data_IF_410297161330
#
_entry.id   IF_410297161330
#
_cell.length_a   1.000
_cell.length_b   1.000
_cell.length_c   1.000
_cell.angle_alpha   90.00
_cell.angle_beta   90.00
_cell.angle_gamma   90.00
#
_symmetry.space_group_name_H-M   'P 1'
#
loop_
_entity.id
_entity.type
_entity.pdbx_description
1 polymer ?
#
# COMPACT_ATOMS: atom_id res chain seq x y z
N UNK A 1 15.91 -3.74 7.71
CA UNK A 1 15.22 -3.04 7.17
C UNK A 1 14.99 -2.36 8.66
N UNK A 2 15.16 -0.71 8.70
CA UNK A 2 14.80 -0.65 9.91
C UNK A 2 13.67 -0.18 10.66
N UNK A 3 12.44 -0.03 10.01
CA UNK A 3 11.70 0.64 10.58
C UNK A 3 10.93 -0.76 10.55
N UNK A 4 9.64 -0.06 11.46
CA UNK A 4 8.72 -1.30 12.06
C UNK A 4 7.45 -1.07 11.30
N UNK A 5 6.71 -1.73 11.48
CA UNK A 5 5.17 -2.51 10.64
C UNK A 5 4.66 -0.91 10.24
N UNK A 6 4.87 -0.10 11.71
CA UNK A 6 3.43 0.98 11.60
C UNK A 6 4.31 2.38 10.81
N UNK A 7 5.42 2.30 11.00
CA UNK A 7 6.42 3.15 10.34
C UNK A 7 6.86 3.03 8.89
N UNK A 8 6.86 1.98 8.49
CA UNK A 8 7.05 1.32 7.25
C UNK A 8 5.78 1.89 6.22
N UNK A 9 4.43 1.53 7.01
CA UNK A 9 3.43 1.47 6.39
C UNK A 9 2.97 2.93 6.02
N UNK A 10 3.13 3.58 7.39
CA UNK A 10 3.11 4.91 7.28
C UNK A 10 3.91 6.25 6.01
N UNK A 11 5.08 5.34 6.13
CA UNK A 11 6.57 5.85 5.42
C UNK A 11 5.30 5.68 3.97
N UNK A 12 5.52 4.40 3.57
CA UNK A 12 4.45 3.83 2.14
C UNK A 12 3.60 4.85 1.52
N UNK A 13 3.07 5.27 2.79
CA UNK A 13 1.56 6.12 2.23
C UNK A 13 2.26 7.39 1.93
N UNK A 14 3.05 8.38 2.81
CA UNK A 14 3.85 9.03 2.25
C UNK A 14 4.16 9.56 0.85
N UNK A 15 5.38 7.62 0.43
CA UNK A 15 5.55 8.24 -0.58
C UNK A 15 4.63 8.06 -1.94
N UNK A 16 3.09 7.49 -1.47
CA UNK A 16 2.53 7.94 -2.50
C UNK A 16 1.88 8.23 -2.99
N UNK A 17 1.85 9.66 -1.91
CA UNK A 17 1.55 11.15 -2.41
C UNK A 17 2.58 11.70 -2.76
N UNK A 18 3.81 11.54 -2.85
CA UNK A 18 5.00 12.24 -3.56
C UNK A 18 5.28 11.77 -4.68
N UNK A 19 4.64 10.73 -5.17
CA UNK A 19 5.23 10.15 -6.32
C UNK A 19 4.11 11.07 -7.90
N UNK A 20 5.06 11.63 -8.52
CA UNK A 20 4.41 12.24 -9.92
C UNK A 20 3.12 11.33 -10.80
N UNK A 21 2.43 11.53 -11.37
CA UNK A 21 1.55 10.56 -11.91
C UNK A 21 2.20 9.38 -12.65
N UNK A 22 2.13 8.50 -13.08
CA UNK A 22 2.79 6.98 -13.63
C UNK A 22 3.98 6.59 -12.84
N UNK A 23 4.50 7.85 -11.65
CA UNK A 23 5.64 7.20 -10.27
C UNK A 23 5.22 5.85 -9.98
N UNK A 24 6.33 5.16 -10.08
CA UNK A 24 6.97 3.76 -9.41
C UNK A 24 7.75 4.13 -8.47
N UNK A 25 7.27 3.52 -6.91
CA UNK A 25 8.31 3.05 -5.75
C UNK A 25 9.10 1.63 -5.69
N UNK A 26 10.37 1.57 -5.91
CA UNK A 26 11.01 1.00 -5.82
C UNK A 26 11.73 0.07 -4.14
N UNK A 27 11.08 -0.65 -3.64
CA UNK A 27 11.39 -1.54 -2.48
C UNK A 27 12.82 -2.55 -2.54
N UNK A 28 13.79 -2.24 -2.66
CA UNK A 28 14.97 -3.78 -3.09
C UNK A 28 15.37 -3.80 -1.48
N UNK A 29 15.49 -4.99 -0.58
CA UNK A 29 15.80 -5.67 0.40
C UNK A 29 16.05 -7.22 0.95
N UNK A 30 16.74 -7.26 1.67
CA UNK A 30 17.13 -8.64 2.40
C UNK A 30 15.93 -9.08 2.80
N UNK A 31 15.67 -10.51 2.03
CA UNK A 31 14.35 -11.54 2.59
C UNK A 31 14.90 -12.57 3.34
N UNK A 32 14.17 -13.13 4.28
CA UNK A 32 14.49 -14.43 5.02
C UNK A 32 13.23 -15.14 4.58
N UNK A 33 13.13 -17.03 4.85
CA UNK A 33 12.60 -17.88 4.84
C UNK A 33 12.44 -18.84 6.01
N UNK A 34 11.63 -19.67 6.64
CA UNK A 34 10.16 -19.16 6.25
C UNK A 34 9.51 -17.92 7.51
N UNK A 35 10.55 -17.28 8.05
CA UNK A 35 10.08 -16.57 9.31
C UNK A 35 10.79 -14.95 8.96
N UNK A 36 10.41 -14.17 9.41
CA UNK A 36 10.79 -12.93 9.43
C UNK A 36 11.91 -12.90 10.83
N UNK A 37 13.28 -12.71 10.60
CA UNK A 37 13.92 -12.62 11.55
C UNK A 37 14.48 -10.99 12.11
N UNK A 38 14.62 -11.08 12.79
CA UNK A 38 15.33 -9.71 13.74
C UNK A 38 16.68 -10.22 14.02
N UNK A 39 17.38 -9.76 13.53
CA UNK A 39 18.83 -8.43 13.89
C UNK A 39 19.00 -8.21 14.70
N UNK A 40 19.69 -8.52 16.63
CA UNK A 40 19.78 -7.63 17.22
C UNK A 40 21.35 -6.86 17.32
N UNK A 41 22.30 -7.20 16.45
CA UNK A 41 23.23 -6.64 16.20
C UNK A 41 22.87 -5.16 15.56
N UNK A 42 22.23 -4.70 14.61
CA UNK A 42 21.83 -3.82 14.05
C UNK A 42 20.39 -3.62 13.73
N UNK A 43 20.15 -3.93 14.98
CA UNK A 43 18.70 -3.93 15.20
C UNK A 43 17.86 -3.84 14.17
N UNK A 44 17.91 -4.49 13.12
CA UNK A 44 17.18 -4.47 12.03
C UNK A 44 16.38 -5.88 11.89
N UNK A 45 14.86 -5.65 10.52
CA UNK A 45 14.29 -6.67 10.55
C UNK A 45 14.45 -6.77 9.44
N UNK A 46 14.35 -8.61 8.79
CA UNK A 46 14.69 -9.46 7.62
C UNK A 46 13.19 -9.96 7.52
N UNK A 47 12.61 -9.74 6.62
CA UNK A 47 11.30 -9.86 6.47
C UNK A 47 10.99 -10.87 5.25
N UNK A 48 9.89 -11.46 5.81
CA UNK A 48 9.74 -12.98 4.62
C UNK A 48 8.77 -11.91 3.56
N UNK A 49 8.64 -12.39 2.44
CA UNK A 49 8.19 -11.70 0.90
C UNK A 49 7.02 -12.23 1.49
N UNK A 50 6.26 -12.73 1.73
CA UNK A 50 4.69 -12.66 2.54
C UNK A 50 4.17 -11.62 3.52
N UNK A 51 5.54 -11.27 4.42
CA UNK A 51 5.71 -10.06 5.52
C UNK A 51 5.98 -8.97 4.85
N UNK A 52 6.35 -8.76 3.60
CA UNK A 52 6.33 -7.67 2.69
C UNK A 52 4.90 -7.20 2.10
N UNK A 53 4.28 -8.11 1.49
CA UNK A 53 3.34 -7.92 1.07
C UNK A 53 1.89 -7.75 1.35
N UNK A 54 1.98 -8.41 2.93
CA UNK A 54 0.77 -7.80 4.03
C UNK A 54 1.44 -5.88 4.05
N UNK A 55 2.51 -6.02 4.72
CA UNK A 55 3.00 -4.18 4.87
C UNK A 55 2.59 -3.46 3.56
N UNK A 56 2.71 -4.12 2.47
CA UNK A 56 1.90 -2.98 1.17
C UNK A 56 0.70 -3.55 0.76
N UNK A 57 -0.25 -4.18 1.31
CA UNK A 57 -1.34 -4.46 1.36
C UNK A 57 -2.36 -2.82 2.82
N UNK A 58 -1.80 -2.81 3.64
CA UNK A 58 -2.09 -2.02 4.54
C UNK A 58 -1.81 -0.61 3.96
N UNK A 59 -0.83 -0.22 3.28
CA UNK A 59 -0.36 1.01 2.10
C UNK A 59 -1.33 1.35 1.33
N UNK A 60 -0.99 2.76 0.84
CA UNK A 60 -2.01 2.98 -0.02
C UNK A 60 -1.07 2.62 -1.35
N UNK A 61 -0.14 1.56 -1.34
CA UNK A 61 0.46 1.25 -2.42
C UNK A 61 0.14 -0.49 -2.70
N UNK A 62 -0.08 -0.38 -4.37
CA UNK A 62 0.09 -2.26 -4.63
C UNK A 62 1.30 -2.51 -4.89
N UNK A 63 1.61 -3.82 -4.91
CA UNK A 63 3.04 -4.55 -5.53
C UNK A 63 2.67 -4.57 -7.14
N UNK A 64 3.32 -4.95 -8.10
CA UNK A 64 2.52 -4.94 -9.29
C UNK A 64 3.83 -6.52 -9.24
N UNK A 65 5.07 -6.49 -9.38
CA UNK A 65 6.42 -7.33 -9.52
C UNK A 65 6.84 -7.65 -8.62
N UNK A 66 7.87 -8.57 -8.01
CA UNK A 66 8.18 -9.07 -7.19
C UNK A 66 9.46 -9.56 -7.98
N UNK A 67 10.84 -9.19 -7.68
CA UNK A 67 11.59 -10.14 -8.64
C UNK A 67 12.82 -10.50 -7.49
N UNK A 68 13.13 -11.42 -7.31
CA UNK A 68 14.79 -11.94 -7.29
C UNK A 68 16.14 -11.43 -7.84
N UNK A 69 17.11 -10.59 -6.79
CA UNK A 69 17.78 -10.38 -7.27
C UNK A 69 18.85 -11.74 -7.91
N UNK A 70 19.38 -11.08 -9.32
CA UNK A 70 20.27 -12.35 -10.11
C UNK A 70 21.60 -12.02 -9.57
N UNK A 71 22.33 -13.45 -9.57
CA UNK A 71 24.09 -13.47 -10.07
C UNK A 71 24.45 -12.86 -8.20
N UNK A 72 23.90 -13.19 -7.25
CA UNK A 72 24.11 -12.56 -5.60
C UNK A 72 24.27 -13.77 -4.85
N UNK A 73 25.37 -14.15 -4.18
CA UNK A 73 25.71 -15.00 -3.28
C UNK A 73 25.13 -15.94 -2.55
N UNK A 74 24.91 -17.06 -2.72
CA UNK A 74 23.91 -18.04 -2.57
C UNK A 74 23.80 -18.11 -0.58
N UNK A 75 25.04 -17.72 -0.18
CA UNK A 75 25.35 -17.99 1.69
C UNK A 75 24.95 -16.11 1.92
N UNK A 76 24.58 -15.30 1.26
CA UNK A 76 23.74 -14.52 2.03
C UNK A 76 22.27 -14.58 2.30
N UNK A 77 21.61 -13.78 2.54
CA UNK A 77 20.03 -13.84 2.10
C UNK A 77 19.73 -13.05 0.98
N UNK A 78 18.49 -13.88 0.41
CA UNK A 78 18.18 -13.17 -0.70
C UNK A 78 17.76 -12.21 -1.24
N UNK A 79 18.02 -11.11 -2.40
CA UNK A 79 17.43 -10.05 -1.90
C UNK A 79 15.99 -9.33 -3.24
N UNK A 80 15.18 -9.47 -2.76
CA UNK A 80 13.85 -9.38 -3.53
C UNK A 80 14.04 -7.72 -3.66
N UNK A 81 13.18 -7.24 -5.22
CA UNK A 81 12.60 -6.10 -5.67
C UNK A 81 11.76 -6.27 -5.74
N UNK A 82 11.02 -5.00 -5.22
CA UNK A 82 9.28 -5.20 -5.36
C UNK A 82 9.44 -3.93 -5.91
N UNK A 83 8.23 -4.24 -6.85
CA UNK A 83 7.35 -2.61 -7.72
C UNK A 83 6.20 -2.36 -7.69
N UNK A 84 6.55 -1.78 -6.94
CA UNK A 84 5.17 -0.68 -6.12
C UNK A 84 4.67 0.47 -6.81
N UNK A 85 3.29 0.83 -7.08
CA UNK A 85 2.71 2.10 -7.40
C UNK A 85 1.75 2.23 -6.67
N UNK A 86 1.12 3.78 -6.19
CA UNK A 86 -0.14 4.57 -5.74
C UNK A 86 -1.32 3.67 -6.18
N UNK A 87 -2.52 3.12 -5.47
CA UNK A 87 -3.56 2.91 -5.50
C UNK A 87 -4.34 3.62 -5.72
N UNK A 88 -4.86 4.34 -7.12
CA UNK A 88 -6.03 4.91 -7.45
C UNK A 88 -6.81 5.33 -6.45
N UNK A 89 -7.75 6.55 -6.15
CA UNK A 89 -8.44 6.49 -4.78
C UNK A 89 -9.76 6.55 -6.31
N UNK A 90 -10.87 5.92 -6.33
CA UNK A 90 -12.11 5.43 -7.35
C UNK A 90 -12.55 6.54 -6.16
N UNK A 91 -13.00 7.67 -7.26
CA UNK A 91 -13.67 8.75 -6.80
C UNK A 91 -15.61 7.98 -6.77
N UNK A 92 -15.82 7.70 -5.35
CA UNK A 92 -17.17 7.64 -5.36
C UNK A 92 -18.04 8.59 -5.75
N UNK A 93 -18.62 8.72 -6.82
CA UNK A 93 -19.59 9.98 -7.28
C UNK A 93 -21.10 9.85 -5.91
N UNK A 94 -20.80 11.09 -5.02
CA UNK A 94 -22.88 11.20 -4.82
C UNK A 94 -23.40 11.08 -4.95
N UNK A 95 -24.33 10.67 -5.47
CA UNK A 95 -25.55 10.93 -5.92
C UNK A 95 -26.58 11.80 -4.85
N UNK A 96 -26.32 13.52 -5.27
CA UNK A 96 -27.32 14.69 -4.32
C UNK A 96 -28.86 14.08 -5.00
N UNK A 97 -29.68 13.78 -3.99
CA UNK A 97 -31.01 13.83 -4.27
C UNK A 97 -31.60 15.00 -4.07
N UNK A 98 -32.27 15.69 -5.12
CA UNK A 98 -33.27 16.65 -4.96
C UNK A 98 -34.56 15.97 -4.12
N UNK A 99 -35.07 17.12 -3.25
CA UNK A 99 -36.14 16.33 -2.50
C UNK A 99 -37.22 18.06 -3.15
N UNK A 100 -38.01 17.07 -4.16
CA UNK A 100 -38.98 17.62 -4.57
C UNK A 100 -40.20 18.08 -3.16
N UNK A 101 -40.80 19.51 -2.91
CA UNK A 101 -41.55 19.72 -1.95
C UNK A 101 -42.55 19.85 -2.70
N UNK A 102 -43.49 18.95 -2.95
CA UNK A 102 -45.01 19.08 -3.26
C UNK A 102 -45.86 19.88 -2.22
N UNK A 103 -45.91 21.04 -2.66
CA UNK A 103 -47.25 22.08 -1.57
C UNK A 103 -48.79 21.31 -2.24
N UNK A 104 -49.53 20.82 -1.60
CA UNK A 104 -51.10 21.10 -1.16
C UNK A 104 -51.74 22.10 -1.49
N UNK A 105 -52.33 22.06 -2.44
CA UNK A 105 -53.91 23.22 -2.86
C UNK A 105 -54.92 22.55 -2.54
N UNK A 106 -55.55 22.87 -1.85
CA UNK A 106 -57.35 22.31 -0.78
C UNK A 106 -57.85 23.54 -2.02
N UNK A 107 -58.73 22.89 -2.55
CA UNK A 107 -60.37 23.40 -3.20
C UNK A 107 -61.42 22.86 -2.62
N UNK A 108 -62.05 23.27 -1.63
CA UNK A 108 -62.95 23.18 -1.26
C UNK A 108 -64.11 23.51 -2.15
N UNK A 109 -65.11 22.12 -2.61
CA UNK A 109 -66.84 22.81 -3.05
C UNK A 109 -67.56 21.99 -3.12
N UNK A 110 -68.06 22.17 -2.30
CA UNK A 110 -70.06 22.21 -1.75
C UNK A 110 -70.65 23.19 -2.16
#
# INVERSE_FOLDING_TARGET
MYLTDKDFIKFLNKCSLALKPGGVLIVKGNTSSPKTLIDLDDHSICRTVKHFAEVFKHSKMKCTKATLQTKFPKDLFPIHIFHLIPIEKKIVKKNTQKKTIQTETNKKQK
#
